data_IF_830329764327
#
_entry.id   IF_830329764327
#
_cell.length_a   1.000
_cell.length_b   1.000
_cell.length_c   1.000
_cell.angle_alpha   90.00
_cell.angle_beta   90.00
_cell.angle_gamma   90.00
#
_symmetry.space_group_name_H-M   'P 1'
#
loop_
_entity.id
_entity.type
_entity.pdbx_description
1 polymer ?
#
# COMPACT_ATOMS: atom_id res chain seq x y z
N UNK A 1 -32.20 -28.23 -11.79
CA UNK A 1 -31.48 -27.18 -12.05
C UNK A 1 -31.33 -26.28 -10.77
N UNK A 2 -30.35 -26.52 -10.46
CA UNK A 2 -29.86 -26.18 -9.18
C UNK A 2 -29.07 -24.55 -8.96
N UNK A 3 -29.12 -23.89 -7.75
CA UNK A 3 -28.29 -22.89 -7.67
C UNK A 3 -27.09 -22.84 -7.72
N UNK A 4 -26.26 -23.90 -7.69
CA UNK A 4 -24.49 -24.49 -8.25
C UNK A 4 -24.31 -23.99 -9.60
N UNK A 5 -25.70 -24.61 -10.99
CA UNK A 5 -25.28 -23.62 -11.90
C UNK A 5 -25.34 -22.70 -12.42
N UNK A 6 -26.12 -21.80 -11.27
CA UNK A 6 -26.26 -20.40 -11.62
C UNK A 6 -24.71 -19.85 -10.70
N UNK A 7 -24.26 -20.24 -10.05
CA UNK A 7 -23.17 -19.64 -9.85
C UNK A 7 -21.51 -19.66 -10.74
N UNK A 8 -22.13 -21.01 -11.00
CA UNK A 8 -21.06 -21.82 -12.28
C UNK A 8 -20.97 -20.99 -13.09
N UNK A 9 -21.65 -20.56 -13.84
CA UNK A 9 -21.31 -19.31 -15.07
C UNK A 9 -21.70 -18.18 -15.01
N UNK A 10 -21.35 -17.69 -13.87
CA UNK A 10 -21.54 -15.78 -13.60
C UNK A 10 -20.22 -15.75 -13.59
N UNK A 11 -19.56 -16.80 -12.33
CA UNK A 11 -18.22 -16.53 -12.16
C UNK A 11 -17.21 -17.92 -12.67
N UNK A 12 -16.14 -17.40 -13.72
CA UNK A 12 -15.47 -18.50 -14.14
C UNK A 12 -14.18 -18.62 -13.51
N UNK A 13 -14.35 -19.94 -13.08
CA UNK A 13 -13.08 -20.09 -12.46
C UNK A 13 -11.73 -20.24 -12.28
N UNK A 14 -11.24 -18.92 -12.02
CA UNK A 14 -9.50 -18.56 -12.12
C UNK A 14 -9.69 -18.13 -10.97
N UNK A 15 -8.60 -19.04 -9.89
CA UNK A 15 -8.29 -19.77 -8.41
C UNK A 15 -9.16 -19.15 -7.65
N UNK A 16 -8.86 -20.18 -6.47
CA UNK A 16 -8.02 -21.04 -6.03
C UNK A 16 -8.76 -22.50 -5.68
N UNK A 17 -7.98 -23.69 -6.07
CA UNK A 17 -8.08 -24.90 -5.19
C UNK A 17 -8.26 -24.75 -3.64
N UNK A 18 -9.72 -25.12 -3.37
CA UNK A 18 -9.84 -24.86 -1.98
C UNK A 18 -9.58 -26.87 -1.54
N UNK A 19 -8.54 -27.27 -1.96
CA UNK A 19 -8.45 -29.23 -1.07
C UNK A 19 -8.55 -28.72 0.55
N UNK A 20 -9.67 -28.75 0.83
CA UNK A 20 -9.64 -29.18 2.22
C UNK A 20 -8.73 -30.52 2.60
N UNK A 21 -7.90 -30.00 3.31
CA UNK A 21 -6.56 -30.84 3.80
C UNK A 21 -6.75 -31.00 4.97
N UNK A 22 -6.84 -32.54 5.58
CA UNK A 22 -7.53 -33.21 7.01
C UNK A 22 -6.38 -32.93 7.59
N UNK A 23 -6.69 -32.54 8.91
CA UNK A 23 -6.29 -32.68 10.40
C UNK A 23 -5.72 -34.19 10.61
N UNK A 24 -4.18 -34.59 10.84
CA UNK A 24 -3.58 -34.99 11.81
C UNK A 24 -1.90 -35.04 12.00
N UNK A 25 -1.45 -35.37 13.07
CA UNK A 25 -1.05 -34.65 14.09
C UNK A 25 0.51 -34.37 13.91
N UNK A 26 1.37 -33.15 14.72
CA UNK A 26 2.30 -32.93 15.37
C UNK A 26 3.42 -34.44 15.73
N UNK A 27 4.42 -34.63 14.91
CA UNK A 27 5.44 -35.74 15.31
C UNK A 27 7.12 -34.49 15.56
N UNK A 28 7.14 -33.99 16.52
CA UNK A 28 8.55 -33.71 17.47
C UNK A 28 9.50 -34.45 16.61
N UNK A 29 10.23 -33.55 15.79
CA UNK A 29 11.90 -34.13 15.56
C UNK A 29 12.66 -32.63 15.78
N UNK A 30 13.93 -32.77 16.60
CA UNK A 30 14.24 -31.54 17.18
C UNK A 30 15.29 -31.34 15.73
N UNK A 31 15.16 -30.31 14.55
CA UNK A 31 16.21 -29.88 13.79
C UNK A 31 17.00 -28.43 14.84
N UNK A 32 18.55 -29.33 14.96
CA UNK A 32 19.38 -27.91 15.39
C UNK A 32 19.12 -26.98 14.80
N UNK A 33 18.51 -25.49 14.79
CA UNK A 33 18.70 -24.47 13.92
C UNK A 33 20.03 -24.23 14.02
N UNK A 34 20.75 -23.99 12.96
CA UNK A 34 21.67 -23.20 12.64
C UNK A 34 21.38 -21.99 12.96
N UNK A 35 21.95 -21.33 14.11
CA UNK A 35 21.80 -19.49 13.81
C UNK A 35 22.43 -19.62 12.92
N UNK A 36 22.00 -19.47 10.99
CA UNK A 36 23.32 -18.25 10.50
C UNK A 36 22.70 -16.87 11.08
N UNK A 37 23.44 -16.64 11.52
CA UNK A 37 23.61 -15.04 11.78
C UNK A 37 23.41 -14.32 10.30
N UNK A 38 22.25 -14.39 10.14
CA UNK A 38 21.51 -13.35 8.80
C UNK A 38 22.46 -11.98 9.06
N UNK A 39 23.22 -11.49 9.12
CA UNK A 39 23.28 -9.91 8.40
C UNK A 39 22.48 -9.37 7.96
N UNK A 40 21.33 -8.83 8.86
CA UNK A 40 20.59 -7.90 8.37
C UNK A 40 21.32 -6.65 7.04
N UNK A 41 21.40 -7.23 6.15
CA UNK A 41 22.11 -6.02 5.03
C UNK A 41 20.70 -5.14 4.86
N UNK A 42 21.27 -4.01 5.33
CA UNK A 42 20.07 -3.09 5.26
C UNK A 42 19.63 -2.40 4.08
N UNK A 43 18.53 -2.91 3.49
CA UNK A 43 17.84 -2.32 2.11
C UNK A 43 18.16 -0.92 2.02
N UNK A 44 18.74 -0.65 0.91
CA UNK A 44 19.17 0.69 0.61
C UNK A 44 17.55 1.66 0.54
N UNK A 45 17.47 2.34 1.09
CA UNK A 45 16.35 3.56 1.26
C UNK A 45 15.81 3.95 -0.17
N UNK A 46 14.69 4.14 -0.31
CA UNK A 46 14.05 5.14 -1.52
C UNK A 46 14.62 6.28 -1.30
N UNK A 47 15.25 6.88 -2.28
CA UNK A 47 15.56 8.13 -2.07
C UNK A 47 14.06 9.25 -2.36
N UNK A 48 13.60 8.76 -3.14
CA UNK A 48 12.01 9.21 -3.45
C UNK A 48 11.16 10.09 -2.05
N UNK A 49 11.01 8.61 -1.49
CA UNK A 49 10.46 9.03 -0.20
C UNK A 49 11.06 10.45 1.06
N UNK A 50 12.25 10.91 1.25
CA UNK A 50 12.66 11.86 1.45
C UNK A 50 12.88 13.11 1.02
N UNK A 51 12.69 12.73 -0.61
CA UNK A 51 12.25 13.87 -1.58
C UNK A 51 10.73 13.94 -1.60
N UNK A 52 10.10 13.20 -1.71
CA UNK A 52 8.59 13.62 -1.00
C UNK A 52 8.16 13.75 -0.11
N UNK A 53 8.90 14.24 0.71
CA UNK A 53 8.51 14.58 2.34
C UNK A 53 9.17 16.14 2.48
N UNK A 54 10.30 16.31 1.74
CA UNK A 54 10.77 17.70 1.54
C UNK A 54 9.81 18.59 0.73
N UNK A 55 9.50 17.87 -0.34
CA UNK A 55 8.84 18.84 -1.07
C UNK A 55 7.39 18.64 -0.95
N UNK A 56 6.79 18.57 0.11
CA UNK A 56 5.63 18.00 0.69
C UNK A 56 5.75 19.62 1.56
N UNK A 57 6.81 19.74 2.24
CA UNK A 57 6.68 20.80 4.05
C UNK A 57 6.72 21.67 2.72
N UNK A 58 6.93 22.29 1.73
CA UNK A 58 7.23 23.32 0.66
C UNK A 58 5.57 23.91 0.26
N UNK A 59 5.28 22.75 0.47
CA UNK A 59 3.04 22.66 0.01
C UNK A 59 2.17 22.68 1.22
N UNK A 60 2.87 22.71 2.22
CA UNK A 60 2.04 23.06 3.28
C UNK A 60 0.93 23.98 3.44
N UNK A 61 0.75 24.75 3.08
CA UNK A 61 -0.79 25.18 2.62
C UNK A 61 -2.04 24.80 1.95
N UNK A 62 -1.36 23.84 1.08
CA UNK A 62 -2.09 22.89 0.06
C UNK A 62 -2.59 22.05 1.11
N UNK A 63 -1.64 21.24 1.79
CA UNK A 63 -1.64 19.97 2.64
C UNK A 63 -2.76 20.38 3.56
N UNK A 64 -2.71 22.03 4.57
CA UNK A 64 -3.77 22.32 5.35
C UNK A 64 -4.99 22.29 4.30
N UNK A 65 -5.17 22.74 3.21
CA UNK A 65 -6.68 22.54 2.74
C UNK A 65 -6.74 21.14 2.67
N UNK A 66 -6.28 20.00 2.23
CA UNK A 66 -6.26 18.50 2.20
C UNK A 66 -6.76 18.09 3.47
N UNK A 67 -5.77 18.43 4.54
CA UNK A 67 -6.35 17.80 5.87
C UNK A 67 -7.59 18.66 7.00
N UNK A 68 -8.08 20.04 6.05
CA UNK A 68 -9.22 20.36 6.54
C UNK A 68 -10.56 19.77 5.98
N UNK A 69 -10.21 19.25 4.78
CA UNK A 69 -11.29 18.70 3.80
C UNK A 69 -11.61 16.79 4.75
N UNK A 70 -10.27 16.46 4.61
CA UNK A 70 -10.62 15.54 5.26
C UNK A 70 -11.35 15.37 6.77
N UNK A 71 -10.83 16.09 7.35
CA UNK A 71 -11.24 16.51 9.18
C UNK A 71 -13.06 16.66 8.97
N UNK A 72 -13.69 17.55 7.83
CA UNK A 72 -15.26 17.90 7.69
C UNK A 72 -15.70 16.72 6.66
N UNK A 73 -14.85 15.39 6.29
CA UNK A 73 -15.60 13.97 6.21
C UNK A 73 -15.17 12.87 7.35
N UNK A 74 -14.24 13.21 8.17
CA UNK A 74 -14.54 12.28 9.13
C UNK A 74 -15.53 12.89 10.43
N UNK A 75 -15.93 14.21 10.03
CA UNK A 75 -17.01 14.65 11.05
C UNK A 75 -18.45 14.62 10.24
N UNK A 76 -18.45 14.02 9.23
CA UNK A 76 -19.70 13.36 8.58
C UNK A 76 -20.42 14.03 7.20
N UNK A 77 -18.93 14.77 6.62
CA UNK A 77 -19.94 15.55 5.37
C UNK A 77 -19.60 13.95 4.82
N UNK A 78 -20.24 14.71 3.37
CA UNK A 78 -20.50 13.56 2.25
C UNK A 78 -20.13 13.86 0.81
N UNK A 79 -18.74 14.81 1.45
CA UNK A 79 -18.05 15.34 0.11
C UNK A 79 -17.09 14.48 0.25
N UNK A 80 -16.49 14.51 -0.88
CA UNK A 80 -14.66 14.11 -1.23
C UNK A 80 -13.73 15.05 -1.28
N UNK A 81 -12.61 14.43 -0.52
CA UNK A 81 -11.30 15.68 -0.90
C UNK A 81 -10.50 15.39 -1.87
N UNK A 82 -11.09 14.95 -3.00
CA UNK A 82 -9.93 15.11 -4.56
C UNK A 82 -9.68 15.96 -4.85
N UNK A 83 -10.43 16.98 -5.22
CA UNK A 83 -9.45 18.25 -5.86
C UNK A 83 -8.73 18.88 -4.94
N UNK A 84 -8.77 18.91 -2.99
CA UNK A 84 -7.47 19.41 -2.54
C UNK A 84 -6.41 18.31 -2.11
N UNK A 85 -6.68 17.06 -2.78
CA UNK A 85 -5.64 15.90 -2.75
C UNK A 85 -4.84 16.74 -4.22
N UNK A 86 -5.62 16.60 -5.44
CA UNK A 86 -4.55 16.93 -6.50
C UNK A 86 -3.74 18.68 -6.38
N UNK A 87 -4.77 19.89 -6.31
CA UNK A 87 -4.11 20.34 -5.65
C UNK A 87 -2.66 20.20 -4.94
N UNK A 88 -2.67 19.74 -3.79
CA UNK A 88 -1.46 19.31 -2.78
C UNK A 88 -0.34 18.11 -3.96
N UNK A 89 -1.23 17.24 -4.56
CA UNK A 89 0.07 16.21 -4.82
C UNK A 89 0.91 17.21 -5.98
N UNK A 90 -0.34 18.20 -7.29
CA UNK A 90 0.41 18.11 -8.11
C UNK A 90 1.67 19.30 -7.32
N UNK A 91 1.74 20.26 -6.51
CA UNK A 91 2.48 21.25 -5.55
C UNK A 91 3.74 20.23 -5.16
N UNK A 92 3.30 18.77 -5.07
CA UNK A 92 4.86 18.29 -4.61
C UNK A 92 5.01 17.89 -5.36
N UNK A 93 4.70 17.04 -6.54
CA UNK A 93 4.84 16.35 -7.65
C UNK A 93 5.90 17.06 -8.59
N UNK A 94 5.70 18.58 -9.18
CA UNK A 94 6.55 19.54 -9.58
C UNK A 94 7.59 19.85 -9.10
N UNK A 95 7.58 19.84 -7.34
CA UNK A 95 8.89 20.11 -6.91
C UNK A 95 9.69 18.73 -6.92
N UNK A 96 9.22 17.36 -6.69
CA UNK A 96 9.51 16.45 -6.63
C UNK A 96 10.50 15.22 -7.69
N UNK A 97 9.52 15.64 -8.99
CA UNK A 97 9.89 14.88 -10.11
C UNK A 97 11.38 15.06 -10.76
N UNK A 98 11.93 16.95 -10.92
CA UNK A 98 13.06 16.66 -11.55
C UNK A 98 14.24 16.10 -10.40
N UNK A 99 13.64 15.59 -9.40
CA UNK A 99 14.92 15.30 -8.16
C UNK A 99 15.07 13.96 -7.82
N UNK A 100 13.51 13.60 -7.70
CA UNK A 100 13.73 11.67 -8.15
C UNK A 100 14.42 11.03 -9.49
N UNK A 101 14.60 11.62 -10.52
CA UNK A 101 14.77 11.46 -11.47
C UNK A 101 16.19 11.96 -11.72
N UNK A 102 17.00 12.51 -11.07
CA UNK A 102 18.02 13.06 -10.59
C UNK A 102 18.61 12.09 -10.11
N UNK A 103 17.89 11.68 -8.94
CA UNK A 103 18.56 10.09 -7.99
C UNK A 103 18.40 9.49 -8.78
N UNK A 104 17.41 9.02 -9.40
CA UNK A 104 17.46 7.45 -10.24
C UNK A 104 18.46 7.68 -11.69
N UNK A 105 19.38 6.64 -11.74
CA UNK A 105 20.25 6.33 -12.65
C UNK A 105 20.20 5.23 -13.43
#
# INVERSE_FOLDING_TARGET
MGLSEFFSNFVPTVFADEELVEEQPAEEQPAEEVVEEEEEEEEPEDPKEAIMEACAEECSALKKHFDECNERVENGSSENCVEEFFHFMHCADECAAPKIFAATK
#
